data_IF_822333834744
#
_entry.id   IF_822333834744
#
_cell.length_a   1.000
_cell.length_b   1.000
_cell.length_c   1.000
_cell.angle_alpha   90.00
_cell.angle_beta   90.00
_cell.angle_gamma   90.00
#
_symmetry.space_group_name_H-M   'P 1'
#
loop_
_entity.id
_entity.type
_entity.pdbx_description
1 polymer ?
#
# COMPACT_ATOMS: atom_id res chain seq x y z
N UNK A 1 52.12 -40.32 6.24
CA UNK A 1 50.84 -41.28 6.63
C UNK A 1 49.91 -40.48 7.12
N UNK A 2 49.16 -40.00 7.14
CA UNK A 2 48.52 -38.95 7.52
C UNK A 2 46.90 -39.12 6.64
N UNK A 3 46.13 -39.45 8.18
CA UNK A 3 44.88 -40.04 7.91
C UNK A 3 43.57 -38.50 7.67
N UNK A 4 43.29 -37.99 6.57
CA UNK A 4 42.00 -37.37 6.42
C UNK A 4 40.50 -37.98 7.12
N UNK A 5 40.06 -37.14 8.16
CA UNK A 5 38.75 -37.60 8.46
C UNK A 5 38.01 -37.21 7.68
N UNK A 6 36.72 -37.90 7.22
CA UNK A 6 35.94 -37.96 6.71
C UNK A 6 34.71 -37.45 7.53
N UNK A 7 34.59 -36.16 6.36
CA UNK A 7 33.22 -35.16 6.32
C UNK A 7 32.29 -35.77 5.61
N UNK A 8 31.20 -36.08 6.88
CA UNK A 8 29.67 -36.83 6.25
C UNK A 8 29.24 -35.34 5.72
N UNK A 9 28.56 -35.34 4.47
CA UNK A 9 27.46 -34.14 4.25
C UNK A 9 26.22 -34.19 5.03
N UNK A 10 26.23 -33.43 5.98
CA UNK A 10 24.97 -33.03 6.67
C UNK A 10 23.79 -31.96 5.39
N UNK A 11 23.20 -33.18 5.04
CA UNK A 11 22.03 -32.82 3.88
C UNK A 11 21.07 -31.58 4.94
N UNK A 12 21.25 -30.50 4.53
CA UNK A 12 20.45 -29.29 5.21
C UNK A 12 18.68 -29.45 4.70
N UNK A 13 18.42 -30.15 5.17
CA UNK A 13 17.00 -29.73 4.83
C UNK A 13 16.49 -28.32 5.11
N UNK A 14 16.53 -27.89 4.00
CA UNK A 14 15.74 -26.47 4.09
C UNK A 14 14.26 -27.09 4.03
N UNK A 15 13.92 -26.49 4.76
CA UNK A 15 12.59 -26.67 5.28
C UNK A 15 11.56 -25.36 4.37
N UNK A 16 11.43 -26.16 3.73
CA UNK A 16 10.40 -25.63 2.35
C UNK A 16 8.88 -24.85 3.02
N UNK A 17 8.71 -23.79 3.27
CA UNK A 17 7.45 -22.69 3.52
C UNK A 17 5.88 -23.56 3.53
N UNK A 18 5.90 -24.55 3.58
CA UNK A 18 4.77 -25.41 3.39
C UNK A 18 4.09 -26.37 4.49
N UNK A 19 4.88 -25.85 5.88
CA UNK A 19 4.32 -26.58 6.88
C UNK A 19 3.06 -25.73 7.82
N UNK A 20 2.17 -25.46 7.11
CA UNK A 20 0.40 -24.72 8.13
C UNK A 20 -0.57 -25.92 8.08
N UNK A 21 -0.69 -26.52 7.21
CA UNK A 21 -1.50 -27.74 6.89
C UNK A 21 -1.47 -28.79 8.39
N UNK A 22 -2.89 -28.64 9.45
CA UNK A 22 -2.88 -29.56 10.62
C UNK A 22 -1.50 -29.55 11.71
N UNK A 23 -1.64 -28.05 12.10
CA UNK A 23 -0.27 -28.01 12.74
C UNK A 23 -0.64 -28.25 14.18
N UNK A 24 0.18 -28.96 15.03
CA UNK A 24 -0.61 -28.92 16.47
C UNK A 24 0.88 -28.50 17.57
N UNK A 25 -0.16 -27.89 18.28
CA UNK A 25 0.29 -26.94 19.41
C UNK A 25 0.48 -27.87 20.95
N UNK A 26 1.93 -27.53 21.84
CA UNK A 26 2.26 -28.16 23.06
C UNK A 26 1.67 -27.21 23.57
N UNK A 27 0.15 -27.24 24.39
CA UNK A 27 0.11 -26.20 25.43
C UNK A 27 0.40 -26.63 26.99
N UNK A 28 0.93 -27.79 26.99
CA UNK A 28 1.28 -27.81 28.23
C UNK A 28 2.24 -26.85 29.04
N UNK A 29 1.74 -26.58 30.11
CA UNK A 29 2.08 -25.18 31.18
C UNK A 29 1.39 -23.70 30.51
N UNK A 30 0.97 -23.28 29.16
CA UNK A 30 0.86 -22.65 28.40
C UNK A 30 -0.69 -21.73 28.95
N UNK A 31 -0.73 -21.46 30.22
CA UNK A 31 -2.18 -20.70 30.69
C UNK A 31 -2.95 -19.43 29.59
N UNK A 32 -2.32 -18.91 29.27
CA UNK A 32 -3.03 -18.08 28.19
C UNK A 32 -3.09 -18.42 27.00
N UNK A 33 -2.27 -19.05 26.38
CA UNK A 33 -2.70 -19.93 25.35
C UNK A 33 -4.48 -21.04 25.36
N UNK A 34 -4.20 -21.83 26.85
CA UNK A 34 -5.56 -22.59 27.08
C UNK A 34 -6.51 -21.24 27.51
N UNK A 35 -6.63 -20.32 28.28
CA UNK A 35 -7.65 -19.30 28.18
C UNK A 35 -8.44 -18.76 27.31
N UNK A 36 -7.34 -18.58 25.84
CA UNK A 36 -7.64 -17.98 24.83
C UNK A 36 -8.33 -19.54 23.68
N UNK A 37 -7.94 -20.20 23.47
CA UNK A 37 -8.83 -21.35 22.79
C UNK A 37 -10.25 -20.94 23.62
N UNK A 38 -10.03 -21.46 24.94
CA UNK A 38 -11.65 -21.10 25.60
C UNK A 38 -12.17 -20.27 25.39
N UNK A 39 -11.78 -18.93 24.70
CA UNK A 39 -12.75 -17.78 24.83
C UNK A 39 -13.01 -17.71 23.87
N UNK A 40 -12.08 -18.40 22.82
CA UNK A 40 -12.67 -18.31 21.32
C UNK A 40 -13.47 -19.07 21.06
N UNK A 41 -13.37 -20.34 21.82
CA UNK A 41 -14.93 -21.59 21.32
C UNK A 41 -16.26 -20.61 22.23
N UNK A 42 -15.81 -20.11 22.98
CA UNK A 42 -17.25 -19.78 24.08
C UNK A 42 -18.05 -18.59 23.10
N UNK A 43 -17.26 -17.88 22.27
CA UNK A 43 -17.52 -16.79 21.43
C UNK A 43 -18.54 -17.04 20.29
N UNK A 44 -17.40 -18.46 19.52
CA UNK A 44 -18.04 -19.63 18.33
C UNK A 44 -18.36 -17.91 17.57
N UNK A 45 -16.93 -17.07 16.84
CA UNK A 45 -16.57 -16.38 16.09
C UNK A 45 -16.40 -16.46 14.57
N UNK A 46 -17.03 -16.34 13.52
CA UNK A 46 -17.02 -17.31 12.31
C UNK A 46 -15.88 -16.24 11.58
N UNK A 47 -15.23 -17.28 10.96
CA UNK A 47 -13.92 -16.92 10.02
C UNK A 47 -14.13 -17.25 8.56
N UNK A 48 -14.40 -15.96 7.67
CA UNK A 48 -14.75 -16.06 6.50
C UNK A 48 -13.76 -16.07 5.07
N UNK A 49 -13.62 -16.88 4.30
CA UNK A 49 -12.89 -16.71 3.35
C UNK A 49 -13.82 -15.94 2.27
N UNK A 50 -13.37 -16.03 0.68
CA UNK A 50 -14.32 -15.09 -0.49
C UNK A 50 -15.06 -15.96 -0.97
N UNK A 51 -15.59 -17.09 -0.59
CA UNK A 51 -16.95 -17.89 -0.84
C UNK A 51 -17.41 -19.02 0.65
N UNK A 52 -16.79 -18.58 1.75
CA UNK A 52 -17.50 -19.86 2.65
C UNK A 52 -16.91 -18.95 4.33
N UNK A 53 -18.21 -19.25 4.92
CA UNK A 53 -18.51 -18.78 6.45
C UNK A 53 -17.82 -20.01 7.38
N UNK A 54 -17.21 -20.09 8.00
CA UNK A 54 -16.58 -21.31 9.17
C UNK A 54 -16.16 -20.60 10.13
N UNK A 55 -17.09 -21.54 11.66
CA UNK A 55 -17.05 -20.85 12.91
C UNK A 55 -15.42 -21.80 13.31
N UNK A 56 -15.08 -20.87 14.12
CA UNK A 56 -13.38 -21.37 14.87
C UNK A 56 -13.32 -22.38 15.27
N UNK A 57 -14.80 -23.06 15.89
CA UNK A 57 -14.53 -24.16 16.77
C UNK A 57 -14.19 -25.37 15.29
N UNK A 58 -14.60 -25.15 14.52
CA UNK A 58 -14.30 -26.22 13.04
C UNK A 58 -12.74 -26.15 12.99
N UNK A 59 -12.51 -25.34 13.45
CA UNK A 59 -10.49 -25.60 13.10
C UNK A 59 -9.90 -24.92 14.01
N UNK A 60 -10.03 -24.67 15.43
CA UNK A 60 -9.44 -25.12 16.92
C UNK A 60 -10.04 -26.17 17.47
N UNK A 61 -9.15 -27.32 17.34
CA UNK A 61 -9.61 -28.64 18.12
C UNK A 61 -8.92 -28.87 19.27
N UNK A 62 -9.21 -29.41 20.36
CA UNK A 62 -8.55 -30.26 21.12
C UNK A 62 -9.30 -31.24 21.35
N UNK A 63 -8.88 -32.44 22.14
CA UNK A 63 -9.47 -33.57 23.11
C UNK A 63 -9.00 -33.05 24.41
N UNK A 64 -7.95 -32.50 24.89
CA UNK A 64 -7.54 -31.75 26.21
C UNK A 64 -6.37 -30.48 26.11
N UNK A 65 -7.33 -29.86 26.16
CA UNK A 65 -6.60 -27.95 25.80
C UNK A 65 -5.21 -27.56 26.35
N UNK A 66 -5.34 -28.59 27.61
CA UNK A 66 -4.09 -28.17 28.92
C UNK A 66 -2.99 -29.01 28.22
N UNK A 67 -2.74 -29.66 26.89
CA UNK A 67 -1.94 -30.31 26.54
C UNK A 67 -1.27 -30.30 25.12
N UNK A 68 -2.81 -30.29 24.11
CA UNK A 68 -2.94 -29.92 22.88
C UNK A 68 -3.76 -29.19 22.08
N UNK A 69 -3.35 -28.26 21.47
CA UNK A 69 -4.47 -27.79 20.34
C UNK A 69 -4.39 -27.96 19.23
N UNK A 70 -5.35 -27.98 18.08
CA UNK A 70 -4.72 -28.82 16.64
C UNK A 70 -5.39 -27.33 15.88
N UNK A 71 -4.86 -26.84 15.10
CA UNK A 71 -5.13 -25.68 13.48
C UNK A 71 -5.25 -26.99 12.62
N UNK A 72 -6.67 -27.11 12.87
CA UNK A 72 -6.68 -27.33 11.03
C UNK A 72 -8.13 -27.93 11.15
N UNK A 73 -8.62 -26.68 9.80
CA UNK A 73 -9.99 -26.32 9.16
C UNK A 73 -10.04 -27.45 8.40
N UNK A 74 -11.91 -27.46 8.34
CA UNK A 74 -12.32 -28.33 7.12
C UNK A 74 -11.91 -28.41 5.79
N UNK A 75 -11.56 -29.28 4.84
CA UNK A 75 -11.04 -28.92 3.26
C UNK A 75 -11.93 -28.15 2.79
N UNK A 76 -11.95 -27.71 2.06
CA UNK A 76 -12.52 -27.38 0.73
C UNK A 76 -13.26 -27.64 -0.52
N UNK A 77 -12.75 -29.11 -0.56
CA UNK A 77 -12.87 -29.76 -1.68
C UNK A 77 -12.28 -28.96 -3.17
N UNK A 78 -11.75 -27.86 -3.05
CA UNK A 78 -10.89 -27.16 -4.28
C UNK A 78 -9.43 -27.25 -3.77
N UNK A 79 -8.74 -27.73 -4.88
CA UNK A 79 -7.24 -28.07 -5.22
C UNK A 79 -7.20 -27.16 -6.51
N UNK A 80 -5.92 -26.65 -5.91
CA UNK A 80 -5.29 -25.76 -7.38
C UNK A 80 -4.46 -26.91 -7.72
N UNK A 81 -3.64 -26.26 -9.26
CA UNK A 81 -2.63 -27.08 -9.89
C UNK A 81 -2.00 -28.29 -8.69
N UNK A 82 -1.25 -27.51 -7.98
CA UNK A 82 -0.06 -28.10 -7.64
C UNK A 82 -0.84 -29.11 -6.55
N UNK A 83 -2.26 -29.19 -6.71
CA UNK A 83 -2.77 -30.23 -5.43
C UNK A 83 -3.16 -29.91 -4.28
N UNK A 84 -3.04 -28.61 -4.24
CA UNK A 84 -3.22 -27.55 -2.57
C UNK A 84 -4.03 -27.37 -2.47
N UNK A 85 -5.04 -27.59 -1.22
CA UNK A 85 -6.45 -26.53 -0.82
C UNK A 85 -5.98 -25.16 -0.49
N UNK A 86 -5.73 -24.32 -1.35
CA UNK A 86 -5.61 -23.04 -0.88
C UNK A 86 -6.04 -22.56 0.21
N UNK A 87 -7.62 -22.71 0.31
CA UNK A 87 -8.74 -22.26 0.99
C UNK A 87 -8.74 -22.56 1.84
N UNK A 88 -8.50 -24.07 2.17
CA UNK A 88 -8.23 -24.55 3.70
C UNK A 88 -6.88 -23.90 4.07
N UNK A 89 -5.60 -23.83 3.23
CA UNK A 89 -4.41 -22.96 3.88
C UNK A 89 -4.70 -21.48 4.54
N UNK A 90 -5.37 -21.10 3.70
CA UNK A 90 -5.69 -19.68 4.40
C UNK A 90 -7.01 -19.70 6.04
N UNK A 91 -7.81 -20.59 5.69
CA UNK A 91 -8.62 -20.62 7.14
C UNK A 91 -7.70 -21.51 7.98
N UNK A 92 -6.68 -22.46 7.95
CA UNK A 92 -5.97 -23.05 8.70
C UNK A 92 -5.04 -20.96 9.73
N UNK A 93 -4.63 -20.69 8.72
CA UNK A 93 -3.31 -19.12 8.98
C UNK A 93 -4.42 -18.21 9.70
N UNK A 94 -5.67 -18.32 9.20
CA UNK A 94 -6.42 -17.02 9.96
C UNK A 94 -6.79 -17.89 11.50
N UNK A 95 -7.21 -18.76 11.42
CA UNK A 95 -7.80 -19.67 13.08
C UNK A 95 -6.14 -19.91 13.98
N UNK A 96 -4.90 -19.81 12.80
CA UNK A 96 -3.87 -19.81 13.81
C UNK A 96 -3.79 -17.83 14.26
N UNK A 97 -3.85 -17.01 13.65
CA UNK A 97 -3.71 -15.70 13.64
C UNK A 97 -4.63 -15.29 14.88
N UNK A 98 -6.04 -15.71 15.22
CA UNK A 98 -7.00 -15.41 15.76
C UNK A 98 -6.48 -16.26 17.25
N UNK A 99 -6.18 -17.07 17.17
CA UNK A 99 -5.17 -17.38 18.38
C UNK A 99 -4.43 -16.64 19.17
N UNK A 100 -3.44 -16.28 17.94
CA UNK A 100 -1.99 -15.91 18.77
C UNK A 100 -2.25 -14.49 18.66
N UNK A 101 -3.82 -13.64 18.15
CA UNK A 101 -3.69 -12.31 18.53
C UNK A 101 -4.72 -12.46 20.06
N UNK A 102 -5.21 -13.05 19.93
CA UNK A 102 -5.94 -13.52 21.82
C UNK A 102 -4.48 -13.56 22.72
N UNK A 103 -3.21 -14.29 22.45
CA UNK A 103 -2.68 -14.52 23.52
C UNK A 103 -1.87 -13.19 23.11
N UNK A 104 -1.78 -12.49 22.42
CA UNK A 104 -1.05 -10.81 22.96
C UNK A 104 -1.95 -10.01 23.09
N UNK A 105 -3.23 -9.94 22.97
CA UNK A 105 -4.27 -9.11 23.97
C UNK A 105 -4.22 -9.28 25.63
N UNK A 106 -3.71 -10.69 25.84
CA UNK A 106 -3.79 -11.33 27.43
C UNK A 106 -2.64 -10.46 27.69
N UNK A 107 -1.26 -10.66 26.98
CA UNK A 107 0.20 -9.97 27.27
C UNK A 107 0.19 -8.33 27.71
N UNK A 108 -0.36 -7.85 26.57
CA UNK A 108 -1.48 -6.22 26.70
C UNK A 108 -1.83 -5.72 27.62
N UNK A 109 -3.26 -6.85 28.21
CA UNK A 109 -3.59 -6.60 29.71
C UNK A 109 -3.07 -7.14 30.80
N UNK A 110 -1.13 -7.02 31.33
CA UNK A 110 -0.42 -6.96 31.81
C UNK A 110 -0.71 -8.61 32.45
N UNK A 111 -0.96 -9.54 31.83
CA UNK A 111 -1.09 -11.24 31.74
C UNK A 111 0.32 -11.58 31.63
N UNK A 112 1.20 -12.31 32.37
CA UNK A 112 2.69 -12.97 32.59
C UNK A 112 2.30 -13.88 31.50
N UNK A 113 3.11 -14.36 30.68
CA UNK A 113 3.01 -15.85 29.14
C UNK A 113 4.46 -16.29 30.11
N UNK A 114 3.53 -17.33 30.16
CA UNK A 114 4.88 -18.13 30.68
C UNK A 114 5.76 -18.70 29.54
N UNK A 115 6.39 -19.63 29.32
CA UNK A 115 7.61 -20.09 28.37
C UNK A 115 7.07 -20.71 27.44
N UNK A 116 5.83 -21.83 27.46
CA UNK A 116 5.71 -22.15 26.88
C UNK A 116 4.77 -21.02 25.76
N UNK A 117 4.16 -20.71 26.69
CA UNK A 117 2.86 -19.52 26.07
C UNK A 117 3.89 -18.74 24.57
N UNK A 118 5.19 -18.19 24.93
CA UNK A 118 6.01 -17.62 24.10
C UNK A 118 6.75 -18.54 23.59
N UNK A 119 6.70 -19.95 23.13
CA UNK A 119 7.13 -21.01 22.59
C UNK A 119 5.14 -21.36 21.12
N UNK A 120 4.22 -21.26 21.73
CA UNK A 120 3.46 -21.12 21.01
C UNK A 120 3.13 -20.25 19.88
N UNK A 121 2.81 -18.85 20.94
CA UNK A 121 3.19 -17.79 20.11
C UNK A 121 4.28 -18.03 18.52
N UNK A 122 5.67 -18.36 18.94
CA UNK A 122 6.67 -18.74 17.93
C UNK A 122 6.28 -19.83 16.65
N UNK A 123 5.71 -20.60 17.05
CA UNK A 123 5.05 -21.48 16.36
C UNK A 123 3.67 -20.82 15.64
N UNK A 124 3.05 -20.63 16.17
CA UNK A 124 1.98 -19.83 15.47
C UNK A 124 2.12 -18.59 14.26
N UNK A 125 3.52 -18.17 14.64
CA UNK A 125 3.88 -16.69 13.84
C UNK A 125 4.71 -17.23 12.66
N UNK A 126 4.11 -17.05 11.32
CA UNK A 126 5.21 -17.13 10.41
C UNK A 126 5.56 -15.53 10.46
N UNK A 127 6.25 -14.76 11.19
CA UNK A 127 6.50 -13.27 12.12
C UNK A 127 4.93 -12.61 12.51
N UNK A 128 5.03 -13.23 13.96
CA UNK A 128 4.15 -11.82 14.52
C UNK A 128 4.58 -10.40 14.13
N UNK A 129 4.18 -10.10 13.04
CA UNK A 129 4.19 -8.58 13.02
C UNK A 129 3.24 -7.85 14.39
N UNK A 130 3.51 -7.57 15.54
CA UNK A 130 2.81 -6.83 16.27
C UNK A 130 1.64 -5.84 15.81
N UNK A 131 0.74 -6.45 15.77
CA UNK A 131 -0.88 -5.96 16.11
C UNK A 131 -1.10 -4.93 17.44
N UNK A 132 0.59 -3.76 17.52
CA UNK A 132 0.01 -3.06 18.63
C UNK A 132 0.90 -1.68 18.06
N UNK A 133 1.04 -1.24 16.80
CA UNK A 133 0.91 -0.16 16.58
C UNK A 133 0.22 0.72 15.17
N UNK A 134 -0.29 1.59 16.25
CA UNK A 134 -0.86 3.30 15.50
C UNK A 134 0.44 3.29 14.54
N UNK A 135 1.97 3.17 14.52
CA UNK A 135 3.02 3.01 13.76
C UNK A 135 3.11 2.68 12.17
N UNK A 136 1.82 1.96 11.95
CA UNK A 136 1.77 0.90 10.42
C UNK A 136 0.88 1.53 9.73
N UNK A 137 0.24 2.75 10.48
CA UNK A 137 -0.95 3.36 9.66
C UNK A 137 -0.25 4.23 8.57
N UNK A 138 0.78 4.73 8.65
CA UNK A 138 2.01 5.50 7.72
C UNK A 138 2.61 4.95 7.15
N UNK A 139 2.77 5.01 5.65
CA UNK A 139 3.96 4.38 4.84
C UNK A 139 4.79 5.88 4.14
N UNK A 140 6.00 5.41 4.53
CA UNK A 140 7.11 6.80 3.43
C UNK A 140 7.39 6.19 2.94
N UNK A 141 7.38 6.94 1.29
CA UNK A 141 8.09 6.40 0.33
C UNK A 141 8.57 7.31 -0.31
N UNK A 142 9.38 6.83 -0.96
CA UNK A 142 10.32 7.95 -1.98
C UNK A 142 9.91 7.13 -3.37
N UNK A 143 10.34 7.73 -4.37
CA UNK A 143 10.07 7.27 -5.70
C UNK A 143 11.03 8.25 -6.87
N UNK A 144 11.89 7.67 -7.39
CA UNK A 144 12.49 8.48 -8.64
C UNK A 144 12.60 7.28 -9.97
N UNK A 145 12.58 8.55 -11.14
CA UNK A 145 11.82 8.07 -12.45
C UNK A 145 12.54 8.62 -13.26
N UNK A 146 12.42 7.90 -14.52
CA UNK A 146 12.14 9.53 -15.94
C UNK A 146 11.36 9.65 -16.56
N UNK A 147 10.54 10.82 -16.55
CA UNK A 147 9.33 11.26 -17.31
C UNK A 147 9.60 11.81 -18.91
N UNK A 148 9.00 10.87 -19.28
CA UNK A 148 8.76 11.17 -20.83
C UNK A 148 7.40 12.22 -21.08
N UNK A 149 7.20 13.17 -21.96
CA UNK A 149 5.85 13.95 -21.71
C UNK A 149 6.25 15.05 -23.52
N UNK A 150 5.24 15.46 -23.43
CA UNK A 150 4.58 16.69 -24.50
C UNK A 150 5.83 17.68 -24.14
N UNK A 151 6.43 17.96 -25.56
CA UNK A 151 7.28 19.65 -26.17
C UNK A 151 6.56 20.66 -26.89
N UNK A 152 7.13 21.67 -26.41
CA UNK A 152 6.48 22.69 -27.04
C UNK A 152 7.64 23.90 -27.99
N UNK A 153 7.44 24.16 -28.77
CA UNK A 153 8.16 25.42 -29.53
C UNK A 153 8.10 26.74 -28.74
N UNK A 154 8.73 27.27 -29.53
CA UNK A 154 8.54 28.87 -28.80
C UNK A 154 8.45 29.70 -29.11
N UNK A 155 6.98 28.68 -30.37
CA UNK A 155 5.05 29.94 -30.53
C UNK A 155 4.18 29.32 -29.39
N UNK A 156 5.05 28.08 -28.41
CA UNK A 156 3.76 27.63 -28.09
C UNK A 156 3.00 26.15 -28.48
N UNK A 157 3.26 26.13 -29.72
CA UNK A 157 3.00 24.84 -30.21
C UNK A 157 3.45 23.47 -29.67
N UNK A 158 2.79 22.46 -29.78
CA UNK A 158 3.32 21.14 -29.38
C UNK A 158 4.50 20.80 -30.57
N UNK A 159 5.46 20.20 -30.49
CA UNK A 159 6.34 19.75 -31.08
C UNK A 159 6.54 18.03 -30.74
N UNK A 160 5.67 17.53 -30.04
CA UNK A 160 5.74 16.16 -30.03
C UNK A 160 5.93 15.00 -28.57
N UNK A 161 6.09 14.31 -28.32
CA UNK A 161 6.46 13.26 -27.22
C UNK A 161 8.07 13.70 -27.13
N UNK A 162 8.59 14.69 -27.23
CA UNK A 162 10.28 14.78 -27.29
C UNK A 162 10.94 15.03 -25.90
N UNK A 163 10.27 16.00 -25.09
CA UNK A 163 10.52 16.02 -23.68
C UNK A 163 10.74 15.18 -22.82
N UNK A 164 11.67 15.13 -22.07
CA UNK A 164 11.80 14.44 -20.61
C UNK A 164 12.76 14.90 -19.54
N UNK A 165 12.84 14.05 -18.17
CA UNK A 165 13.55 14.19 -17.32
C UNK A 165 13.69 13.54 -16.11
N UNK A 166 14.88 13.70 -15.48
CA UNK A 166 14.33 12.79 -13.84
C UNK A 166 13.57 13.53 -13.35
N UNK A 167 12.34 12.28 -12.38
CA UNK A 167 11.76 12.70 -11.49
C UNK A 167 11.88 12.22 -10.20
N UNK A 168 11.61 12.43 -9.28
CA UNK A 168 11.69 12.49 -7.91
C UNK A 168 10.42 12.63 -6.64
N UNK A 169 9.90 11.43 -6.19
CA UNK A 169 9.23 12.22 -5.18
C UNK A 169 9.30 11.75 -4.00
N UNK A 170 8.83 12.42 -2.92
CA UNK A 170 8.72 11.83 -1.60
C UNK A 170 7.10 11.85 -1.04
N UNK A 171 6.73 10.73 -0.42
CA UNK A 171 5.33 11.12 -0.20
C UNK A 171 5.24 10.15 2.01
N UNK A 172 4.20 10.88 2.02
CA UNK A 172 3.61 10.13 3.56
C UNK A 172 2.00 9.69 3.04
N UNK A 173 1.68 8.38 2.97
CA UNK A 173 0.60 7.69 2.83
C UNK A 173 -0.11 7.31 3.70
N UNK A 174 -1.24 7.29 4.54
CA UNK A 174 -1.89 6.80 5.12
C UNK A 174 -3.18 6.52 4.82
N UNK A 175 -3.50 5.17 5.78
CA UNK A 175 -4.81 4.29 5.11
C UNK A 175 -5.47 3.87 6.29
N UNK A 176 -6.65 3.83 6.22
CA UNK A 176 -7.64 3.50 7.42
C UNK A 176 -8.69 3.06 7.15
N UNK A 177 -9.14 1.83 8.29
CA UNK A 177 -10.56 1.19 7.42
C UNK A 177 -11.00 1.08 8.92
N UNK A 178 -12.41 1.19 8.51
CA UNK A 178 -13.32 1.40 9.85
C UNK A 178 -13.07 2.26 10.74
N UNK A 179 -12.58 3.40 10.55
CA UNK A 179 -12.22 4.59 11.35
C UNK A 179 -12.83 6.05 11.23
N UNK A 180 -13.03 6.58 12.37
CA UNK A 180 -13.89 7.68 12.45
C UNK A 180 -15.09 6.88 12.75
N UNK A 181 -15.93 5.63 13.17
CA UNK A 181 -17.74 5.99 13.23
C UNK A 181 -17.84 5.04 11.90
N UNK A 182 -17.38 5.11 10.85
CA UNK A 182 -17.79 4.40 9.68
C UNK A 182 -17.59 2.83 9.27
N UNK A 183 -18.29 2.35 9.54
CA UNK A 183 -18.57 0.68 9.42
C UNK A 183 -17.97 0.45 8.10
N UNK A 184 -17.14 -0.29 7.74
CA UNK A 184 -16.55 -0.39 6.17
C UNK A 184 -15.85 0.01 5.59
N UNK A 185 -15.84 1.75 5.90
CA UNK A 185 -15.22 2.71 5.05
C UNK A 185 -13.81 2.51 5.17
N UNK A 186 -13.35 3.02 3.80
CA UNK A 186 -11.58 3.15 3.66
C UNK A 186 -11.30 4.32 3.55
N UNK A 187 -10.45 5.71 4.18
CA UNK A 187 -10.07 6.39 4.68
C UNK A 187 -8.11 6.22 3.89
N UNK A 188 -7.94 7.49 3.11
CA UNK A 188 -6.21 7.54 2.91
C UNK A 188 -6.09 8.63 2.48
N UNK A 189 -5.03 9.29 3.22
CA UNK A 189 -4.62 10.59 3.46
C UNK A 189 -3.12 10.59 2.90
N UNK A 190 -2.88 11.40 1.87
CA UNK A 190 -1.61 11.45 1.10
C UNK A 190 -0.93 12.82 1.28
N UNK A 191 0.25 12.86 1.63
CA UNK A 191 1.15 14.39 1.74
C UNK A 191 2.26 13.55 0.89
N UNK A 192 2.36 14.89 -0.26
CA UNK A 192 3.98 14.19 -1.06
C UNK A 192 4.47 15.80 -1.41
N UNK A 193 5.94 15.42 -1.89
CA UNK A 193 6.23 16.17 -2.41
C UNK A 193 6.88 15.68 -3.94
N UNK A 194 6.55 16.25 -5.16
CA UNK A 194 7.42 15.56 -6.20
C UNK A 194 8.23 17.03 -7.45
N UNK A 195 9.59 16.16 -7.25
CA UNK A 195 10.42 16.53 -7.91
C UNK A 195 10.28 16.33 -9.65
N UNK A 196 10.98 17.57 -10.21
CA UNK A 196 10.75 17.20 -12.01
C UNK A 196 9.64 18.07 -12.83
N UNK A 197 10.16 17.48 -14.02
CA UNK A 197 9.75 19.18 -14.96
C UNK A 197 8.11 19.03 -15.03
N UNK A 198 7.69 20.12 -15.53
CA UNK A 198 6.10 20.33 -15.55
C UNK A 198 5.65 21.46 -16.97
N UNK A 199 5.37 21.16 -17.72
CA UNK A 199 4.63 22.58 -18.77
C UNK A 199 3.79 23.71 -17.66
N UNK A 200 4.61 24.94 -18.23
CA UNK A 200 4.37 26.18 -17.79
C UNK A 200 4.37 26.99 -18.94
N UNK A 201 3.55 28.35 -18.48
CA UNK A 201 4.13 29.63 -19.37
C UNK A 201 5.50 30.61 -18.90
N UNK A 202 6.24 30.53 -20.37
CA UNK A 202 6.99 31.26 -20.29
C UNK A 202 7.01 32.77 -20.11
N UNK A 203 7.42 33.78 -19.24
CA UNK A 203 7.13 35.27 -19.37
C UNK A 203 7.83 36.14 -19.85
N UNK A 204 8.31 35.79 -20.79
CA UNK A 204 9.52 36.33 -21.65
C UNK A 204 8.67 36.64 -22.72
N UNK A 205 7.22 36.47 -23.03
CA UNK A 205 6.37 36.33 -24.11
C UNK A 205 4.89 37.17 -23.65
N UNK A 206 4.69 38.55 -24.42
CA UNK A 206 3.92 39.50 -23.71
C UNK A 206 2.69 39.36 -24.03
N UNK A 207 2.06 38.15 -24.54
CA UNK A 207 0.12 38.03 -25.18
C UNK A 207 -0.48 37.09 -23.86
N UNK A 208 -0.81 37.94 -22.68
CA UNK A 208 -1.58 37.87 -21.77
C UNK A 208 -3.25 37.44 -22.69
N UNK A 209 -3.88 37.58 -23.28
CA UNK A 209 -5.09 37.47 -24.10
C UNK A 209 -4.70 35.79 -24.68
N UNK A 210 -3.88 35.24 -24.93
CA UNK A 210 -3.54 34.27 -25.48
C UNK A 210 -2.48 33.02 -24.87
N UNK A 211 -2.59 32.79 -23.61
CA UNK A 211 -1.49 31.91 -22.54
C UNK A 211 -1.71 30.54 -22.61
N UNK A 212 -1.07 30.00 -23.98
CA UNK A 212 -0.74 28.56 -24.27
C UNK A 212 0.29 28.29 -23.39
N UNK A 213 0.29 27.29 -22.84
CA UNK A 213 1.40 26.36 -21.93
C UNK A 213 2.62 26.35 -23.06
N UNK A 214 3.72 27.23 -23.35
CA UNK A 214 4.79 27.17 -24.06
C UNK A 214 6.54 26.80 -23.32
N UNK A 215 6.36 26.67 -22.88
CA UNK A 215 8.07 25.82 -22.13
C UNK A 215 7.37 24.38 -21.04
N UNK A 216 8.46 23.92 -20.89
CA UNK A 216 8.31 22.94 -19.80
C UNK A 216 9.68 23.51 -18.47
N UNK A 217 9.38 23.71 -17.46
CA UNK A 217 10.35 24.41 -16.43
C UNK A 217 10.91 23.01 -15.22
N UNK A 218 11.82 23.37 -14.45
CA UNK A 218 11.75 22.10 -13.73
C UNK A 218 10.73 22.74 -12.17
N UNK A 219 10.18 21.68 -11.60
CA UNK A 219 9.41 22.44 -10.69
C UNK A 219 9.16 21.60 -9.37
N UNK A 220 8.82 22.08 -8.35
CA UNK A 220 8.94 21.45 -7.20
C UNK A 220 7.59 21.51 -6.68
N UNK A 221 6.31 20.55 -6.27
CA UNK A 221 5.14 20.04 -6.49
C UNK A 221 5.14 19.71 -5.15
N UNK A 222 4.61 20.64 -4.17
CA UNK A 222 4.08 19.61 -3.11
C UNK A 222 2.50 19.76 -2.76
N UNK A 223 1.90 18.75 -2.40
CA UNK A 223 0.44 18.43 -2.52
C UNK A 223 -0.35 17.85 -1.09
N UNK A 224 -1.39 17.77 -0.88
CA UNK A 224 -2.15 17.04 -0.52
C UNK A 224 -3.42 16.39 -0.78
N UNK A 225 -3.91 15.01 -0.99
CA UNK A 225 -4.72 14.28 -1.36
C UNK A 225 -5.23 13.09 0.01
N UNK A 226 -6.53 13.50 -0.02
CA UNK A 226 -6.97 12.86 0.71
C UNK A 226 -9.12 11.82 -0.18
N UNK A 227 -8.42 10.78 0.04
CA UNK A 227 -9.47 9.75 -0.61
C UNK A 227 -10.30 9.22 0.79
N UNK A 228 -11.58 9.40 -0.11
CA UNK A 228 -12.80 8.50 1.13
C UNK A 228 -13.98 7.75 0.21
N UNK A 229 -13.88 6.53 0.89
CA UNK A 229 -14.89 5.51 0.10
C UNK A 229 -15.22 4.85 1.20
N UNK A 230 -16.99 4.89 0.96
CA UNK A 230 -17.92 5.00 1.85
C UNK A 230 -17.88 2.89 1.47
N UNK A 231 -17.57 2.37 2.10
CA UNK A 231 -17.41 0.33 1.66
C UNK A 231 -18.94 0.12 1.42
N UNK A 232 -18.87 -0.94 0.86
CA UNK A 232 -19.68 -2.43 0.60
C UNK A 232 -19.65 -1.86 -1.14
N UNK A 233 -20.28 -0.81 -1.37
CA UNK A 233 -20.51 -0.66 -3.08
C UNK A 233 -18.96 0.55 -3.87
N UNK A 234 -18.22 0.61 -3.10
CA UNK A 234 -17.06 1.38 -4.02
C UNK A 234 -15.68 0.73 -3.03
N UNK A 235 -16.00 -0.09 -2.10
CA UNK A 235 -14.76 -0.92 -1.78
C UNK A 235 -14.96 -2.69 -1.62
N UNK A 236 -13.92 -3.92 -1.70
CA UNK A 236 -14.38 -4.81 -1.01
C UNK A 236 -14.29 -5.14 0.02
N UNK A 237 -15.03 -6.38 0.59
CA UNK A 237 -15.25 -6.62 1.75
C UNK A 237 -13.59 -6.79 2.88
N UNK A 238 -12.02 -6.62 1.81
CA UNK A 238 -11.75 -6.46 2.34
C UNK A 238 -10.32 -5.55 2.45
N UNK A 239 -11.38 -4.57 1.24
CA UNK A 239 -10.22 -2.87 1.17
C UNK A 239 -9.17 -3.30 -0.09
N UNK A 240 -8.81 -4.46 -0.65
CA UNK A 240 -7.90 -4.88 -1.34
C UNK A 240 -8.42 -4.39 -3.16
N UNK A 241 -9.59 -3.57 -3.26
CA UNK A 241 -10.04 -2.91 -4.05
C UNK A 241 -10.73 -1.81 -3.90
N UNK A 242 -10.55 -0.45 -3.90
CA UNK A 242 -11.17 0.61 -3.10
C UNK A 242 -11.28 1.68 -4.39
N UNK A 243 -12.38 2.09 -4.74
CA UNK A 243 -12.77 3.18 -4.94
C UNK A 243 -13.19 4.48 -4.37
N UNK A 244 -13.02 5.48 -4.80
CA UNK A 244 -12.80 6.89 -3.40
C UNK A 244 -12.95 7.76 -4.03
N UNK A 245 -13.93 8.67 -3.42
CA UNK A 245 -14.04 10.20 -3.35
C UNK A 245 -12.66 10.71 -3.03
N UNK A 246 -11.97 11.82 -4.00
CA UNK A 246 -11.11 12.24 -3.74
C UNK A 246 -10.90 13.47 -3.82
N UNK A 247 -10.17 14.44 -3.09
CA UNK A 247 -10.16 15.92 -2.86
C UNK A 247 -8.38 15.79 -3.06
N UNK A 248 -8.16 16.68 -3.59
CA UNK A 248 -6.68 17.63 -3.78
C UNK A 248 -6.38 18.92 -3.96
N UNK A 249 -5.08 19.17 -2.99
CA UNK A 249 -4.96 20.59 -3.05
C UNK A 249 -3.34 20.04 -3.64
N UNK A 250 -2.62 21.34 -3.91
CA UNK A 250 -1.38 21.71 -3.65
C UNK A 250 -0.65 22.84 -4.17
N UNK A 251 0.93 23.04 -4.17
CA UNK A 251 1.11 24.52 -4.61
C UNK A 251 2.47 23.73 -5.37
N UNK A 252 3.16 24.38 -6.66
CA UNK A 252 3.90 23.92 -7.21
C UNK A 252 5.16 25.47 -7.15
N UNK A 253 5.97 25.23 -8.00
CA UNK A 253 6.92 26.30 -7.69
C UNK A 253 7.64 26.46 -9.89
N UNK A 254 7.36 27.56 -9.82
CA UNK A 254 7.60 27.36 -11.42
C UNK A 254 9.00 28.32 -11.14
N UNK A 255 10.04 27.79 -12.05
CA UNK A 255 11.28 28.16 -12.32
C UNK A 255 12.03 29.69 -12.71
N UNK A 256 11.28 30.05 -14.01
CA UNK A 256 11.44 31.47 -14.67
C UNK A 256 10.34 31.78 -14.06
N UNK A 257 9.61 32.45 -12.90
CA UNK A 257 8.76 33.03 -12.54
C UNK A 257 9.23 34.82 -12.08
N UNK A 258 8.21 35.92 -12.43
CA UNK A 258 8.98 37.22 -11.74
C UNK A 258 8.12 37.64 -10.05
N UNK A 259 9.28 38.10 -9.64
CA UNK A 259 8.65 38.12 -8.08
C UNK A 259 7.15 38.38 -7.99
N UNK A 260 6.58 38.05 -7.05
CA UNK A 260 4.93 37.86 -6.31
C UNK A 260 4.03 36.57 -7.41
N UNK A 261 4.55 35.90 -8.33
CA UNK A 261 4.44 34.96 -9.12
C UNK A 261 5.00 33.56 -9.21
N UNK A 262 5.89 33.34 -8.26
CA UNK A 262 6.47 31.79 -8.04
C UNK A 262 5.94 30.81 -8.20
N UNK A 263 4.61 30.58 -7.78
CA UNK A 263 3.52 29.47 -6.87
C UNK A 263 2.27 29.70 -8.26
N UNK A 264 2.20 28.23 -8.71
CA UNK A 264 0.74 27.66 -8.70
C UNK A 264 -0.11 26.97 -7.98
N UNK A 265 -1.09 27.48 -7.41
CA UNK A 265 -2.02 26.65 -6.88
C UNK A 265 -3.54 26.17 -7.31
N UNK A 266 -3.54 24.82 -6.85
CA UNK A 266 -4.65 24.26 -7.06
C UNK A 266 -5.12 23.51 -6.48
N UNK A 267 -6.59 23.27 -6.91
CA UNK A 267 -7.68 22.50 -5.86
C UNK A 267 -8.73 21.87 -6.83
N UNK A 268 -8.98 20.55 -6.30
CA UNK A 268 -10.37 20.12 -6.74
C UNK A 268 -10.67 18.67 -6.20
N UNK A 269 -11.21 17.73 -6.71
CA UNK A 269 -11.85 17.05 -6.72
C UNK A 269 -11.81 15.62 -8.06
N UNK A 270 -12.58 14.68 -7.33
CA UNK A 270 -12.37 13.53 -8.25
C UNK A 270 -12.53 12.15 -7.81
N UNK A 271 -13.05 11.17 -8.61
CA UNK A 271 -12.78 9.62 -7.93
C UNK A 271 -11.24 8.98 -8.24
N UNK A 272 -10.29 8.21 -7.61
CA UNK A 272 -9.47 7.60 -7.73
C UNK A 272 -9.82 5.69 -7.40
N UNK A 273 -9.29 5.18 -8.37
CA UNK A 273 -9.57 3.45 -8.05
C UNK A 273 -7.93 2.91 -7.62
N UNK A 274 -7.98 2.26 -6.41
CA UNK A 274 -6.95 1.53 -5.65
C UNK A 274 -7.30 0.14 -5.73
N UNK A 275 -5.85 -0.52 -6.36
CA UNK A 275 -6.07 -2.29 -6.24
C UNK A 275 -4.94 -2.51 -5.34
N UNK A 276 -4.62 -2.64 -4.65
CA UNK A 276 -3.81 -3.44 -3.42
C UNK A 276 -3.25 -5.13 -3.83
N UNK A 277 -2.26 -4.94 -2.85
CA UNK A 277 -1.90 -6.81 -2.64
C UNK A 277 -3.35 -7.63 -2.09
N UNK A 278 -3.22 -9.16 -2.92
CA UNK A 278 -4.28 -9.49 -1.90
C UNK A 278 -4.18 -9.58 -0.48
N UNK A 279 -4.88 -9.89 0.71
CA UNK A 279 -4.81 -9.62 2.08
C UNK A 279 -4.28 -8.78 2.66
N UNK A 280 -4.21 -7.74 2.56
CA UNK A 280 -3.62 -6.66 3.34
C UNK A 280 -4.93 -6.36 3.85
N UNK A 281 -4.56 -6.86 5.12
CA UNK A 281 -5.75 -6.80 6.59
C UNK A 281 -6.21 -5.68 6.45
N UNK A 282 -7.48 -6.00 7.41
CA UNK A 282 -7.70 -4.83 8.30
C UNK A 282 -7.04 -4.61 8.97
N UNK A 283 -6.75 -2.74 9.11
CA UNK A 283 -5.58 -1.82 9.78
C UNK A 283 -4.38 -2.52 9.59
N UNK A 284 -3.83 -2.86 8.00
CA UNK A 284 -2.87 -2.62 7.46
C UNK A 284 -2.87 -1.61 6.69
N UNK A 285 -1.76 -0.67 6.46
CA UNK A 285 -1.28 0.28 5.37
C UNK A 285 -0.59 -0.80 4.30
N UNK A 286 -1.18 0.03 3.08
CA UNK A 286 0.14 -0.81 1.37
C UNK A 286 -0.29 0.64 0.94
N UNK A 287 0.94 0.45 -0.21
CA UNK A 287 0.75 1.52 -1.02
C UNK A 287 0.00 0.69 -2.09
N UNK A 288 -0.74 1.79 -3.41
CA UNK A 288 -1.53 0.48 -4.24
C UNK A 288 -0.29 -0.44 -5.28
N UNK A 289 -0.57 -1.15 -5.58
CA UNK A 289 -0.15 -1.36 -6.78
C UNK A 289 -0.73 -1.11 -8.20
N UNK A 290 -2.09 -0.72 -8.30
CA UNK A 290 -2.53 0.03 -9.39
C UNK A 290 -3.18 0.58 -8.59
N UNK A 291 -2.79 2.05 -9.47
CA UNK A 291 -4.27 3.45 -9.26
C UNK A 291 -4.76 4.03 -10.47
N UNK A 292 -5.48 4.59 -10.61
CA UNK A 292 -6.51 5.08 -11.28
C UNK A 292 -6.90 6.48 -11.17
N UNK A 293 -7.09 7.43 -11.05
CA UNK A 293 -8.21 8.58 -10.95
C UNK A 293 -8.28 9.34 -11.97
N UNK A 294 -9.00 9.89 -11.90
CA UNK A 294 -9.66 11.48 -12.72
C UNK A 294 -10.67 12.22 -11.78
N UNK A 295 -9.93 13.28 -11.74
CA UNK A 295 -9.97 14.43 -11.06
C UNK A 295 -10.50 15.57 -12.05
N UNK A 296 -10.79 16.57 -11.42
CA UNK A 296 -11.57 17.83 -12.12
C UNK A 296 -10.68 19.00 -10.69
N UNK A 297 -9.51 19.76 -11.39
CA UNK A 297 -8.60 20.89 -10.49
C UNK A 297 -8.76 21.87 -11.14
N UNK A 298 -8.98 22.82 -10.22
CA UNK A 298 -8.66 24.65 -10.55
C UNK A 298 -7.57 24.82 -10.00
N UNK A 299 -6.82 25.19 -11.38
CA UNK A 299 -5.20 25.73 -11.18
C UNK A 299 -5.38 27.44 -11.22
N UNK A 300 -4.76 27.88 -10.52
CA UNK A 300 -4.26 29.33 -10.73
C UNK A 300 -3.23 29.30 -11.62
N UNK A 301 -3.21 29.63 -12.86
CA UNK A 301 -3.07 29.75 -14.05
C UNK A 301 -1.83 31.51 -14.53
N UNK A 302 -0.54 31.08 -14.15
CA UNK A 302 -0.14 32.46 -14.98
C UNK A 302 -0.80 33.25 -15.90
N UNK A 303 -0.87 34.71 -15.64
CA UNK A 303 -1.15 35.32 -16.94
C UNK A 303 -3.23 35.66 -16.90
N UNK A 304 -4.08 34.55 -16.46
CA UNK A 304 -5.13 34.41 -16.58
C UNK A 304 -5.87 35.06 -15.50
N UNK A 305 -7.00 36.10 -15.44
CA UNK A 305 -7.68 36.72 -14.15
C UNK A 305 -8.49 35.24 -13.51
N UNK A 306 -8.53 34.29 -13.92
CA UNK A 306 -9.56 33.25 -13.61
C UNK A 306 -8.89 32.16 -13.82
N UNK A 307 -8.96 31.38 -12.29
CA UNK A 307 -8.58 30.30 -12.47
C UNK A 307 -8.47 29.51 -13.95
N UNK A 308 -7.95 28.21 -14.58
CA UNK A 308 -8.39 27.19 -15.39
C UNK A 308 -8.94 25.66 -14.81
N UNK A 309 -9.78 25.51 -15.43
CA UNK A 309 -10.24 24.05 -15.05
C UNK A 309 -9.74 23.35 -15.88
N UNK A 310 -8.90 22.19 -15.43
CA UNK A 310 -8.24 21.13 -15.94
C UNK A 310 -8.77 19.73 -15.46
N UNK A 311 -8.86 19.27 -16.37
CA UNK A 311 -8.97 17.43 -16.09
C UNK A 311 -8.28 16.68 -15.99
N UNK A 312 -8.01 16.13 -15.05
CA UNK A 312 -6.83 15.04 -15.06
C UNK A 312 -6.92 13.93 -14.50
N UNK A 313 -5.77 12.82 -15.08
CA UNK A 313 -6.26 11.48 -15.60
C UNK A 313 -4.82 11.14 -15.11
N UNK A 314 -5.00 10.52 -13.80
CA UNK A 314 -3.51 9.61 -13.72
C UNK A 314 -3.91 8.09 -13.25
N UNK A 315 -2.97 7.20 -14.11
CA UNK A 315 -2.51 5.87 -13.70
C UNK A 315 -1.51 5.40 -13.25
N UNK A 316 -1.28 4.38 -12.06
CA UNK A 316 0.20 4.15 -11.96
C UNK A 316 0.11 2.83 -11.99
N UNK A 317 0.61 1.81 -12.02
CA UNK A 317 1.03 -0.02 -12.14
C UNK A 317 2.33 -0.61 -11.90
N UNK A 318 2.27 -1.12 -10.87
CA UNK A 318 3.93 -2.11 -10.83
C UNK A 318 3.76 -3.10 -11.74
N UNK A 319 4.55 -3.33 -12.24
CA UNK A 319 5.21 -4.07 -13.29
C UNK A 319 4.79 -5.59 -12.85
N UNK A 320 5.39 -5.83 -12.05
CA UNK A 320 5.76 -7.14 -11.42
C UNK A 320 5.29 -7.37 -9.88
N UNK A 321 4.62 -7.61 -9.65
CA UNK A 321 4.26 -8.06 -7.98
C UNK A 321 5.71 -8.13 -7.25
N UNK A 322 5.83 -7.59 -6.33
CA UNK A 322 7.12 -7.72 -5.24
C UNK A 322 8.20 -7.10 -5.84
N UNK A 323 8.23 -6.64 -7.17
CA UNK A 323 9.42 -5.34 -7.62
C UNK A 323 8.99 -3.72 -7.64
N UNK A 324 10.26 -3.08 -7.58
CA UNK A 324 9.75 -1.79 -7.44
C UNK A 324 9.85 -0.64 -8.40
N UNK A 325 9.25 -1.34 -9.58
CA UNK A 325 9.62 -0.86 -10.82
C UNK A 325 7.92 -0.75 -11.05
N UNK A 326 7.86 0.88 -11.33
CA UNK A 326 6.25 1.13 -11.92
C UNK A 326 6.34 2.14 -13.25
N UNK A 327 5.17 2.16 -13.72
CA UNK A 327 4.77 2.58 -14.63
C UNK A 327 3.94 3.54 -14.87
N UNK A 328 3.65 4.91 -14.86
CA UNK A 328 2.66 5.89 -14.73
C UNK A 328 2.46 6.38 -16.36
N UNK A 329 1.19 6.79 -15.93
CA UNK A 329 0.45 7.66 -17.25
C UNK A 329 0.14 9.04 -16.45
N UNK A 330 0.03 10.19 -16.95
CA UNK A 330 -0.54 11.59 -16.68
C UNK A 330 -1.30 12.36 -17.61
N UNK A 331 -2.33 12.83 -17.64
CA UNK A 331 -2.90 13.62 -19.00
C UNK A 331 -3.58 14.71 -17.68
N UNK A 332 -3.34 15.70 -18.48
CA UNK A 332 -3.79 17.17 -17.93
C UNK A 332 -4.75 17.82 -18.92
N UNK A 333 -6.24 17.99 -19.08
CA UNK A 333 -6.48 18.16 -20.01
C UNK A 333 -7.52 19.36 -20.02
N UNK A 334 -7.04 20.79 -20.77
CA UNK A 334 -7.63 21.97 -20.45
C UNK A 334 -8.35 22.56 -21.36
N UNK A 335 -8.61 23.70 -21.73
CA UNK A 335 -9.07 24.58 -22.76
C UNK A 335 -8.10 24.76 -23.60
N UNK A 336 -8.50 25.54 -24.91
CA UNK A 336 -7.07 26.00 -25.91
C UNK A 336 -6.11 24.86 -25.90
N UNK A 337 -6.17 24.19 -26.01
CA UNK A 337 -4.99 23.09 -26.01
C UNK A 337 -3.98 22.90 -25.35
N UNK A 338 -4.40 23.27 -24.34
CA UNK A 338 -3.48 23.35 -22.87
C UNK A 338 -3.46 22.14 -22.69
N UNK A 339 -3.35 21.07 -23.04
CA UNK A 339 -3.61 19.51 -22.94
C UNK A 339 -1.80 19.09 -22.92
N UNK A 340 -1.47 18.32 -21.52
CA UNK A 340 -0.51 17.67 -21.50
C UNK A 340 -0.43 16.23 -21.48
N UNK A 341 0.49 15.58 -21.72
CA UNK A 341 0.06 13.96 -21.38
C UNK A 341 1.83 13.88 -21.23
N UNK A 342 1.81 12.95 -20.25
CA UNK A 342 3.30 12.19 -19.90
C UNK A 342 3.03 10.63 -19.36
N UNK A 343 4.30 9.99 -19.74
CA UNK A 343 4.59 8.55 -19.45
C UNK A 343 5.79 8.66 -18.50
N UNK A 344 6.07 7.78 -17.45
CA UNK A 344 6.86 7.79 -16.25
C UNK A 344 7.41 6.19 -15.90
N UNK A 345 8.38 6.14 -16.22
CA UNK A 345 9.26 5.12 -15.48
C UNK A 345 9.63 5.19 -14.66
N UNK A 346 9.58 4.55 -13.40
CA UNK A 346 9.99 4.26 -11.73
C UNK A 346 10.33 3.81 -10.91
N UNK A 347 10.88 3.43 -9.93
CA UNK A 347 11.18 2.68 -8.83
C UNK A 347 10.81 3.52 -7.93
N UNK A 348 9.88 2.48 -6.92
CA UNK A 348 9.39 3.19 -5.54
C UNK A 348 9.95 2.10 -4.65
N UNK A 349 10.23 2.43 -4.03
CA UNK A 349 10.86 2.02 -2.09
C UNK A 349 10.36 2.98 -1.01
N UNK A 350 10.63 1.86 0.02
CA UNK A 350 10.04 2.45 1.17
C UNK A 350 11.36 3.21 1.48
N UNK A 351 11.06 4.26 2.35
CA UNK A 351 12.06 5.72 2.64
C UNK A 351 12.89 4.41 3.61
N UNK A 352 13.03 3.60 4.69
CA UNK A 352 13.60 2.77 5.66
C UNK A 352 14.77 1.90 4.80
N UNK A 353 14.04 1.52 3.51
CA UNK A 353 14.88 0.80 2.55
C UNK A 353 16.20 2.13 1.97
N UNK A 354 15.58 3.10 1.65
CA UNK A 354 16.51 4.32 0.76
C UNK A 354 17.27 4.44 2.07
N UNK A 355 17.40 4.68 3.49
CA UNK A 355 18.30 5.19 4.73
C UNK A 355 19.09 4.13 4.30
N UNK A 356 18.50 2.91 4.65
CA UNK A 356 19.80 1.69 5.03
C UNK A 356 20.52 1.70 3.48
N UNK A 357 19.89 1.90 2.00
CA UNK A 357 21.15 2.20 1.45
C UNK A 357 22.14 2.98 1.63
N UNK A 358 21.60 4.28 1.88
CA UNK A 358 23.00 5.27 2.09
C UNK A 358 23.48 4.87 3.76
N UNK A 359 23.82 3.93 4.05
CA UNK A 359 24.21 3.57 5.87
C UNK A 359 23.61 4.29 6.58
N UNK A 360 22.28 4.94 6.98
CA UNK A 360 21.89 5.80 8.02
C UNK A 360 21.25 4.97 8.88
N UNK A 361 21.03 3.39 8.40
CA UNK A 361 20.48 3.02 9.64
C UNK A 361 21.17 0.97 9.14
N UNK A 362 21.72 1.00 10.26
CA UNK A 362 22.09 -0.35 10.25
C UNK A 362 21.29 -1.52 11.04
N UNK A 363 21.05 -2.92 10.59
CA UNK A 363 20.39 -3.47 11.21
C UNK A 363 20.13 -3.90 12.55
#
# INVERSE_FOLDING_TARGET
MMKLPRVTPLLFIVISPFAMAGQSLDTTNATQTQACYNSLLKLKPSISTINKSITIDTCLKSADPTKKIEVNCAPSNTLSIDGIDETKLSNDKLAANLLSRCIHEMKDNDHQLSAQDREVLLLLSPKYQQISDTHNRWISAFELGYKQQNGYDDNGNRTGFDQGGITGSLKLNGRWKNSWGWNDAVTNFEVGVVFGKNPTVNEDKPDQENTKFNDVTDTIDGYLKFLWSPGHFMATENGDSVLSFAFLTGIRSLDEAQEGNELARYYGGGLEFNLYKEGVALNQNALPRAKIGSYYVRTSNYGAMTDVGLWVIQAQYQLVEDKPFLLGFKANLGPDELDDYSVTLSVRQDTAELLRFFGFITE
#
